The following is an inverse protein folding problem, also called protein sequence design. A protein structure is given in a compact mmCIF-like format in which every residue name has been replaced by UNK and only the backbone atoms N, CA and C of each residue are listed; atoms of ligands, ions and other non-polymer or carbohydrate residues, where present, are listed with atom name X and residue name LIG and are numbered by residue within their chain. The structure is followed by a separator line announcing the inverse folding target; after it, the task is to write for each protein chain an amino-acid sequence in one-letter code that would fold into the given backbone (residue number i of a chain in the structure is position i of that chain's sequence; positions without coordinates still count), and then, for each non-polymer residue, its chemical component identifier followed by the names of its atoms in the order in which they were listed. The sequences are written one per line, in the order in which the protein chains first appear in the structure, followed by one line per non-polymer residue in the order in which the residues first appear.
data_IF_387393538976
#
_entry.id   IF_387393538976
#
_cell.length_a   1.000
_cell.length_b   1.000
_cell.length_c   1.000
_cell.angle_alpha   90.00
_cell.angle_beta   90.00
_cell.angle_gamma   90.00
#
_symmetry.space_group_name_H-M   'P 1'
#
loop_
_entity.id
_entity.type
_entity.pdbx_description
1 polymer ?
#
# COMPACT_ATOMS: atom_id res chain seq x y z
N UNK A 1 -12.35 4.82 -15.48
CA UNK A 1 -12.59 4.36 -13.59
C UNK A 1 -12.44 6.03 -13.13
N UNK A 2 -12.93 5.97 -12.28
CA UNK A 2 -12.31 7.31 -11.30
C UNK A 2 -11.55 6.55 -9.93
N UNK A 3 -10.73 7.95 -9.73
CA UNK A 3 -9.72 7.70 -8.47
C UNK A 3 -10.46 7.29 -7.48
N UNK A 4 -10.22 6.58 -6.48
CA UNK A 4 -10.22 6.04 -5.23
C UNK A 4 -9.57 6.48 -4.03
N UNK A 5 -10.13 6.67 -2.97
CA UNK A 5 -8.92 6.89 -1.85
C UNK A 5 -9.01 5.37 -1.21
N UNK A 6 -7.65 5.26 -0.97
CA UNK A 6 -7.43 4.46 0.22
C UNK A 6 -6.34 4.97 1.39
N UNK A 7 -5.88 3.77 2.14
CA UNK A 7 -5.33 3.86 3.36
C UNK A 7 -4.24 2.69 3.83
N UNK A 8 -3.11 2.98 4.14
CA UNK A 8 -2.74 1.41 5.01
C UNK A 8 -3.25 1.72 6.68
N UNK A 9 -3.90 0.86 7.14
CA UNK A 9 -4.27 0.29 8.45
C UNK A 9 -2.90 0.78 8.95
N UNK A 10 -1.89 0.69 9.22
CA UNK A 10 -0.74 0.93 10.15
C UNK A 10 -0.33 2.22 10.13
N UNK A 11 -0.60 3.27 8.65
CA UNK A 11 -0.83 4.61 9.04
C UNK A 11 -1.78 5.33 9.94
N UNK A 12 -2.50 4.88 10.32
CA UNK A 12 -3.45 5.05 11.18
C UNK A 12 -3.15 4.71 13.32
N UNK A 13 -1.30 4.13 13.59
CA UNK A 13 -1.04 3.71 14.49
C UNK A 13 -0.54 2.56 14.49
N UNK A 14 0.00 2.27 15.22
CA UNK A 14 0.47 0.87 15.44
C UNK A 14 -0.36 0.10 16.27
N UNK A 15 -0.48 -0.96 16.14
CA UNK A 15 -0.98 -2.14 17.45
C UNK A 15 -0.79 -2.16 18.22
N UNK A 16 0.66 -2.48 18.44
CA UNK A 16 1.38 -2.87 19.79
C UNK A 16 1.79 -1.78 20.55
N UNK A 17 1.15 0.11 19.91
CA UNK A 17 1.46 0.92 20.41
C UNK A 17 -0.30 0.63 21.04
N UNK A 18 -0.84 0.27 21.32
CA UNK A 18 -2.56 0.12 21.89
C UNK A 18 -3.60 0.52 20.57
N UNK A 19 -3.10 0.79 19.48
CA UNK A 19 -4.03 1.49 18.54
C UNK A 19 -4.35 0.30 18.17
N UNK A 20 -6.04 0.52 18.26
CA UNK A 20 -6.69 -1.25 17.87
C UNK A 20 -6.90 -1.11 16.48
N UNK A 21 -7.51 -1.93 15.87
CA UNK A 21 -7.48 -2.18 14.03
C UNK A 21 -9.12 -1.75 14.18
N UNK A 22 -10.09 -1.58 14.78
CA UNK A 22 -11.91 -1.17 14.93
C UNK A 22 -11.70 0.35 14.76
N UNK A 23 -10.88 1.21 16.17
CA UNK A 23 -10.78 2.52 16.03
C UNK A 23 -9.80 3.30 14.77
N UNK A 24 -8.80 2.28 14.49
CA UNK A 24 -8.12 2.99 12.90
C UNK A 24 -9.03 2.57 11.76
N UNK A 25 -9.94 1.75 11.82
CA UNK A 25 -10.87 1.78 10.44
C UNK A 25 -12.04 3.04 10.92
N UNK A 26 -12.59 2.99 12.23
CA UNK A 26 -13.15 4.18 12.10
C UNK A 26 -12.83 5.64 11.47
N UNK A 27 -11.75 5.65 12.01
CA UNK A 27 -10.63 6.69 11.24
C UNK A 27 -10.84 6.70 9.96
N UNK A 28 -10.71 5.66 9.20
CA UNK A 28 -10.30 5.83 7.79
C UNK A 28 -11.54 6.35 7.29
N UNK A 29 -12.79 5.62 8.02
CA UNK A 29 -14.24 6.01 7.38
C UNK A 29 -14.75 7.30 7.32
N UNK A 30 -14.45 8.12 8.51
CA UNK A 30 -14.68 9.19 9.35
C UNK A 30 -14.23 10.24 8.43
N UNK A 31 -13.02 9.99 8.18
CA UNK A 31 -11.35 10.67 6.74
C UNK A 31 -11.99 10.55 5.59
N UNK A 32 -13.24 10.01 5.05
CA UNK A 32 -13.48 9.89 3.85
C UNK A 32 -12.70 8.73 2.75
N UNK A 33 -12.05 8.17 3.55
CA UNK A 33 -11.10 6.45 2.91
C UNK A 33 -12.58 5.96 2.54
N UNK A 34 -12.19 4.95 1.11
CA UNK A 34 -13.32 3.91 0.85
C UNK A 34 -13.05 2.48 0.78
N UNK A 35 -11.23 2.54 0.88
CA UNK A 35 -10.59 1.47 0.49
C UNK A 35 -8.99 1.37 1.82
N UNK A 36 -9.20 0.32 2.91
CA UNK A 36 -8.09 -0.16 3.01
C UNK A 36 -6.83 -1.48 2.16
N UNK A 37 -5.40 -1.06 2.52
CA UNK A 37 -4.39 -1.81 2.48
C UNK A 37 -4.21 -2.39 4.13
N UNK A 38 -4.81 -3.79 4.53
CA UNK A 38 -4.60 -4.47 5.27
C UNK A 38 -3.14 -4.13 5.74
N UNK A 39 -2.77 -4.00 6.56
CA UNK A 39 -1.57 -4.72 7.25
C UNK A 39 -1.20 -5.63 8.13
N UNK A 40 -0.50 -6.50 7.52
CA UNK A 40 -0.37 -7.91 8.39
C UNK A 40 -0.23 -7.75 9.86
N UNK A 41 0.25 -6.80 10.04
CA UNK A 41 0.78 -6.92 11.70
C UNK A 41 -0.72 -6.55 12.26
N UNK A 42 -1.71 -5.82 11.83
CA UNK A 42 -3.06 -6.13 12.58
C UNK A 42 -3.46 -6.88 12.33
N UNK A 43 -3.82 -7.95 11.53
CA UNK A 43 -4.13 -9.48 11.36
C UNK A 43 -3.87 -9.88 12.47
N UNK A 44 -2.32 -10.17 12.74
CA UNK A 44 -1.21 -11.20 13.30
C UNK A 44 -1.67 -10.76 15.03
N UNK A 45 -1.94 -9.43 14.84
CA UNK A 45 -1.97 -8.67 16.74
C UNK A 45 -3.73 -9.48 16.96
N UNK A 46 -4.37 -9.33 16.25
CA UNK A 46 -5.85 -9.87 16.82
C UNK A 46 -5.49 -11.54 16.60
N UNK A 47 -4.86 -12.26 15.95
CA UNK A 47 -4.98 -13.58 15.84
C UNK A 47 -3.81 -14.32 17.59
N UNK A 48 -2.90 -13.37 17.61
CA UNK A 48 -2.40 -13.33 18.84
C UNK A 48 -3.09 -13.31 20.15
N UNK A 49 -4.16 -12.66 19.78
CA UNK A 49 -5.21 -12.53 21.04
C UNK A 49 -6.16 -13.00 21.43
N UNK A 50 -6.12 -14.52 20.69
CA UNK A 50 -6.87 -15.21 20.48
C UNK A 50 -6.26 -16.80 21.42
N UNK A 51 -7.48 -17.43 21.99
CA UNK A 51 -6.49 -19.07 22.57
C UNK A 51 -6.02 -19.37 21.18
N UNK A 52 -4.99 -20.12 22.08
CA UNK A 52 -3.79 -20.73 20.75
C UNK A 52 -2.91 -19.99 20.40
N UNK A 53 -3.46 -18.31 20.72
CA UNK A 53 -2.19 -17.62 19.43
C UNK A 53 -2.15 -17.56 18.25
N UNK A 54 -1.19 -17.02 17.39
CA UNK A 54 -1.05 -16.77 16.07
C UNK A 54 -1.01 -18.09 15.27
N UNK A 55 -1.91 -19.46 15.60
CA UNK A 55 -2.24 -20.54 14.79
C UNK A 55 -2.81 -20.02 13.38
N UNK A 56 -2.13 -21.29 12.58
CA UNK A 56 -3.40 -20.94 11.01
C UNK A 56 -4.54 -20.70 11.26
N UNK A 57 -5.47 -21.35 11.98
CA UNK A 57 -7.08 -21.55 12.33
C UNK A 57 -7.74 -19.59 12.70
N UNK A 58 -6.26 -19.20 13.59
CA UNK A 58 -6.84 -17.83 14.20
C UNK A 58 -6.37 -16.56 13.19
N UNK A 59 -5.26 -16.89 12.03
CA UNK A 59 -5.50 -16.31 11.01
C UNK A 59 -6.95 -15.99 10.19
N UNK A 60 -7.40 -17.18 10.03
CA UNK A 60 -8.38 -17.44 9.02
C UNK A 60 -9.80 -16.52 10.42
N UNK A 61 -9.75 -16.87 11.45
CA UNK A 61 -11.11 -16.38 12.33
C UNK A 61 -10.76 -14.51 12.37
N UNK A 62 -9.49 -14.60 12.25
CA UNK A 62 -9.02 -12.96 12.41
C UNK A 62 -9.05 -12.12 10.87
N UNK A 63 -9.15 -13.24 9.86
CA UNK A 63 -9.62 -12.40 8.47
C UNK A 63 -11.09 -12.21 8.16
N UNK A 64 -11.35 -13.14 9.16
CA UNK A 64 -12.97 -12.99 9.13
C UNK A 64 -13.78 -11.71 9.79
N UNK A 65 -13.31 -11.57 11.28
CA UNK A 65 -13.56 -10.16 12.18
C UNK A 65 -13.20 -9.71 11.24
N UNK A 66 -11.92 -8.82 10.89
CA UNK A 66 -11.46 -7.78 10.15
C UNK A 66 -12.53 -8.04 8.93
N UNK A 67 -13.47 -8.70 7.83
CA UNK A 67 -13.72 -8.42 7.24
C UNK A 67 -15.16 -8.02 8.02
N UNK A 68 -15.79 -8.70 8.64
CA UNK A 68 -17.13 -7.97 9.31
C UNK A 68 -16.65 -6.54 9.32
N UNK A 69 -15.79 -6.15 10.46
CA UNK A 69 -15.58 -4.38 10.52
C UNK A 69 -15.71 -3.85 9.14
N UNK A 70 -14.60 -4.20 8.20
CA UNK A 70 -14.84 -3.54 7.17
C UNK A 70 -15.84 -3.44 6.76
N UNK A 71 -17.06 -4.61 6.85
CA UNK A 71 -18.65 -4.44 6.08
C UNK A 71 -19.34 -3.64 6.73
N UNK A 72 -19.23 -3.51 7.74
CA UNK A 72 -19.92 -2.48 9.08
C UNK A 72 -19.57 -0.91 8.22
N UNK A 73 -18.44 -1.22 7.72
CA UNK A 73 -17.77 0.62 7.66
C UNK A 73 -18.21 1.00 5.64
N UNK A 74 -18.60 0.01 5.24
CA UNK A 74 -18.47 0.03 3.96
C UNK A 74 -17.12 0.30 3.25
N UNK A 75 -16.23 -0.16 3.91
CA UNK A 75 -14.64 -0.60 3.43
C UNK A 75 -14.48 -1.22 2.77
N UNK A 76 -13.29 -1.39 1.49
CA UNK A 76 -12.93 -2.31 0.32
C UNK A 76 -11.59 -2.39 1.34
N UNK A 77 -11.33 -3.88 1.41
CA UNK A 77 -10.04 -4.08 1.38
C UNK A 77 -8.98 -4.23 -0.02
N UNK A 78 -8.25 -3.42 -0.72
CA UNK A 78 -7.72 -3.40 -1.25
C UNK A 78 -6.31 -4.33 -1.78
N UNK A 79 -5.97 -4.78 -0.47
CA UNK A 79 -4.55 -5.48 -0.92
C UNK A 79 -4.14 -5.66 0.74
N UNK A 80 -3.77 -7.01 0.99
CA UNK A 80 -3.40 -7.65 2.10
C UNK A 80 -1.57 -7.41 1.88
N UNK A 81 -0.97 -6.67 2.68
CA UNK A 81 0.18 -6.79 2.85
C UNK A 81 0.92 -6.59 4.19
N UNK A 82 2.48 -6.37 4.14
CA UNK A 82 3.14 -7.31 3.49
C UNK A 82 4.05 -8.73 3.44
N UNK A 83 3.65 -8.99 2.34
CA UNK A 83 4.40 -10.67 2.21
C UNK A 83 6.15 -10.26 2.10
N UNK A 84 7.03 -10.34 3.34
CA UNK A 84 7.71 -9.83 2.99
C UNK A 84 9.04 -11.11 2.93
N UNK A 85 10.39 -10.84 2.32
CA UNK A 85 11.13 -12.02 1.83
C UNK A 85 11.10 -13.38 1.94
N UNK A 86 10.35 -13.27 0.11
CA UNK A 86 9.62 -14.40 -0.66
C UNK A 86 11.08 -14.29 -1.21
N UNK A 87 11.50 -13.88 -2.11
CA UNK A 87 12.28 -14.31 -3.52
C UNK A 87 13.63 -14.39 -3.01
N UNK A 88 14.47 -15.21 -4.24
CA UNK A 88 15.96 -15.09 -4.21
C UNK A 88 16.09 -15.73 -2.75
N UNK A 89 15.73 -16.36 -2.13
CA UNK A 89 16.49 -17.04 -0.77
C UNK A 89 17.26 -17.72 -1.18
N UNK A 90 18.95 -17.57 -0.33
CA UNK A 90 19.76 -19.14 -0.70
C UNK A 90 19.65 -20.77 -0.18
N UNK A 91 18.68 -20.01 1.34
CA UNK A 91 18.38 -21.44 1.72
C UNK A 91 16.89 -21.71 1.30
N UNK A 92 16.76 -22.54 0.36
CA UNK A 92 15.65 -23.51 -0.25
C UNK A 92 14.61 -24.24 0.90
N UNK A 93 15.16 -24.53 2.01
CA UNK A 93 14.12 -25.02 2.93
C UNK A 93 13.25 -23.76 3.28
N UNK A 94 14.03 -22.52 3.43
CA UNK A 94 13.40 -21.38 4.40
C UNK A 94 12.47 -21.09 2.84
N UNK A 95 12.53 -21.17 1.50
CA UNK A 95 11.71 -20.77 0.28
C UNK A 95 10.45 -22.08 0.71
N UNK A 96 10.79 -23.10 0.76
CA UNK A 96 9.51 -23.68 1.06
C UNK A 96 8.60 -23.36 2.03
N UNK A 97 8.93 -23.02 3.16
CA UNK A 97 8.35 -22.85 4.28
C UNK A 97 7.39 -21.27 3.82
N UNK A 98 8.12 -20.53 3.11
CA UNK A 98 7.58 -19.52 2.38
C UNK A 98 6.07 -19.72 1.80
N UNK A 99 6.59 -20.52 1.04
CA UNK A 99 5.17 -20.98 0.00
C UNK A 99 4.08 -21.88 0.77
N UNK A 100 4.48 -22.69 1.85
CA UNK A 100 3.77 -23.04 2.97
C UNK A 100 2.61 -21.62 3.86
N UNK A 101 3.31 -20.68 4.48
CA UNK A 101 2.88 -19.77 4.41
C UNK A 101 1.70 -18.37 3.45
N UNK A 102 2.61 -18.67 2.19
CA UNK A 102 1.65 -18.14 0.78
C UNK A 102 0.14 -18.62 0.73
N UNK A 103 0.36 -20.10 1.00
CA UNK A 103 -1.25 -21.00 1.05
C UNK A 103 -1.99 -20.52 1.70
N UNK A 104 -1.26 -19.95 3.16
CA UNK A 104 -2.47 -19.55 4.40
C UNK A 104 -2.63 -18.16 3.95
N UNK A 105 -1.86 -17.68 3.24
CA UNK A 105 -2.43 -16.15 2.74
C UNK A 105 -3.00 -15.94 1.97
N UNK A 106 -3.36 -16.62 0.67
CA UNK A 106 -4.47 -17.28 0.14
C UNK A 106 -5.79 -17.39 0.09
N UNK A 107 -5.47 -18.45 1.44
CA UNK A 107 -6.64 -18.47 2.08
C UNK A 107 -7.81 -17.28 3.41
N UNK A 108 -6.35 -16.21 3.25
CA UNK A 108 -6.85 -14.68 4.22
C UNK A 108 -7.26 -14.14 2.87
N UNK A 109 -6.71 -13.80 1.95
CA UNK A 109 -7.53 -13.06 0.88
C UNK A 109 -8.63 -13.19 0.76
N UNK A 110 -8.91 -14.13 0.39
CA UNK A 110 -10.34 -15.00 -0.55
C UNK A 110 -11.50 -14.66 0.75
N UNK A 111 -10.92 -15.18 2.18
CA UNK A 111 -12.09 -14.30 3.54
C UNK A 111 -12.29 -12.84 3.71
N UNK A 112 -11.04 -12.21 3.43
CA UNK A 112 -10.70 -10.86 3.19
C UNK A 112 -11.56 -10.20 2.19
N UNK A 113 -11.98 -11.18 0.94
CA UNK A 113 -12.23 -10.29 -0.31
C UNK A 113 -11.55 -9.86 -0.61
N UNK A 114 -10.16 -9.93 -0.79
CA UNK A 114 -9.30 -9.14 -1.62
C UNK A 114 -8.20 -9.90 -2.84
N UNK A 115 -7.88 -9.16 -3.56
CA UNK A 115 -7.12 -10.81 -4.70
C UNK A 115 -5.82 -10.01 -4.66
N UNK A 116 -5.77 -9.14 -3.90
CA UNK A 116 -4.08 -8.44 -4.24
C UNK A 116 -3.18 -8.79 -2.96
N UNK A 117 -1.94 -9.70 -3.09
CA UNK A 117 -1.04 -9.31 -2.39
C UNK A 117 0.13 -8.82 -2.74
N UNK A 118 0.46 -7.85 -1.56
CA UNK A 118 1.73 -6.80 -1.70
C UNK A 118 2.94 -7.62 -1.62
N UNK A 119 3.77 -7.48 -2.46
CA UNK A 119 5.19 -8.17 -2.38
C UNK A 119 6.44 -7.30 -2.15
N UNK A 120 6.53 -6.72 -1.06
CA UNK A 120 8.34 -5.97 -1.13
C UNK A 120 9.90 -6.85 -1.30
N UNK A 121 10.59 -5.90 -2.20
CA UNK A 121 11.80 -6.39 -2.38
C UNK A 121 12.24 -6.82 -1.19
N UNK A 122 13.17 -7.93 -1.31
CA UNK A 122 13.78 -8.63 0.17
C UNK A 122 14.87 -7.21 0.40
N UNK A 123 15.18 -7.25 1.63
CA UNK A 123 16.27 -6.57 2.67
C UNK A 123 17.07 -7.24 3.44
N UNK A 124 16.75 -8.67 3.58
CA UNK A 124 17.59 -9.16 4.30
C UNK A 124 19.37 -8.98 3.60
N UNK A 125 20.16 -9.60 4.45
CA UNK A 125 21.53 -9.55 4.31
C UNK A 125 21.65 -10.64 3.27
N UNK A 126 23.02 -10.05 2.18
CA UNK A 126 23.22 -9.86 1.19
C UNK A 126 23.88 -11.46 0.69
N UNK A 127 24.31 -12.27 1.82
CA UNK A 127 24.54 -13.44 2.24
C UNK A 127 23.16 -14.83 2.27
N UNK A 128 22.33 -14.14 2.23
CA UNK A 128 20.80 -14.68 2.94
C UNK A 128 20.11 -14.55 1.11
N UNK A 129 20.25 -13.77 0.35
CA UNK A 129 19.81 -13.21 -0.79
C UNK A 129 20.64 -13.92 -1.57
N UNK A 130 19.96 -14.19 -3.22
CA UNK A 130 21.11 -14.47 -3.99
C UNK A 130 21.53 -13.56 -4.84
N UNK A 131 22.61 -13.06 -5.87
CA UNK A 131 22.68 -12.53 -6.92
C UNK A 131 21.73 -13.56 -8.33
N UNK A 132 21.81 -14.09 -8.35
CA UNK A 132 21.42 -14.80 -9.62
C UNK A 132 19.56 -13.96 -9.77
N UNK A 133 19.65 -13.47 -10.61
CA UNK A 133 18.19 -13.21 -11.19
C UNK A 133 17.51 -14.07 -11.70
N UNK A 134 17.55 -14.81 -12.34
CA UNK A 134 17.23 -15.90 -12.92
C UNK A 134 16.59 -16.96 -11.36
N UNK A 135 16.98 -17.10 -10.77
CA UNK A 135 16.73 -17.35 -9.46
C UNK A 135 15.13 -16.74 -8.75
N UNK A 136 15.67 -15.31 -8.58
CA UNK A 136 14.47 -14.60 -8.35
C UNK A 136 13.29 -14.73 -9.27
N UNK A 137 13.96 -14.45 -10.08
CA UNK A 137 12.25 -14.27 -11.00
C UNK A 137 11.68 -15.59 -11.33
N UNK A 138 12.13 -16.86 -11.08
CA UNK A 138 11.96 -18.07 -11.40
C UNK A 138 10.90 -18.31 -9.34
N UNK A 139 11.36 -17.65 -8.75
CA UNK A 139 10.51 -17.66 -7.60
C UNK A 139 9.18 -16.57 -7.51
N UNK A 140 9.53 -15.86 -8.50
CA UNK A 140 8.39 -14.92 -8.83
C UNK A 140 7.35 -15.40 -9.95
N UNK A 141 7.51 -16.31 -10.81
CA UNK A 141 7.17 -16.95 -11.52
C UNK A 141 6.56 -18.45 -10.61
N UNK A 142 7.46 -18.59 -9.82
CA UNK A 142 6.31 -20.08 -9.18
C UNK A 142 5.49 -19.48 -8.15
N UNK A 143 5.29 -18.22 -7.44
CA UNK A 143 3.83 -17.78 -6.79
C UNK A 143 2.57 -17.05 -7.65
N UNK A 144 3.25 -16.51 -8.92
CA UNK A 144 2.50 -15.68 -9.88
C UNK A 144 1.38 -17.33 -10.62
N UNK A 145 1.95 -18.39 -10.93
CA UNK A 145 1.75 -19.75 -11.06
C UNK A 145 0.61 -20.34 -10.02
N UNK A 146 1.15 -20.40 -8.56
CA UNK A 146 0.03 -20.88 -7.78
C UNK A 146 -1.28 -19.68 -7.75
N UNK A 147 -1.16 -18.04 -7.95
CA UNK A 147 -2.11 -17.33 -7.76
C UNK A 147 -3.45 -17.84 -8.65
N UNK A 148 -2.86 -18.36 -10.59
CA UNK A 148 -3.65 -18.25 -11.04
C UNK A 148 -4.34 -19.35 -11.02
N UNK A 149 -4.05 -20.38 -10.09
CA UNK A 149 -4.62 -21.46 -9.96
C UNK A 149 -5.89 -21.25 -8.74
N UNK A 150 -5.95 -20.35 -8.23
CA UNK A 150 -6.90 -19.63 -7.22
C UNK A 150 -8.17 -19.00 -7.61
N UNK A 151 -9.19 -19.38 -7.30
CA UNK A 151 -11.05 -18.76 -7.39
C UNK A 151 -11.22 -18.16 -6.47
N UNK A 152 -11.28 -16.25 -6.56
CA UNK A 152 -11.11 -15.73 -7.56
C UNK A 152 -9.28 -15.82 -7.48
N UNK A 153 -8.68 -15.23 -9.02
CA UNK A 153 -7.18 -15.51 -9.11
C UNK A 153 -6.46 -14.24 -8.23
N UNK A 154 -5.24 -14.90 -7.37
CA UNK A 154 -4.72 -13.67 -6.97
C UNK A 154 -3.49 -13.41 -7.48
N UNK A 155 -3.61 -11.47 -7.23
CA UNK A 155 -2.42 -10.83 -8.27
C UNK A 155 -1.78 -10.42 -6.94
N UNK A 156 -0.43 -9.89 -7.77
CA UNK A 156 0.90 -9.64 -6.80
C UNK A 156 1.02 -8.34 -7.23
N UNK A 157 1.56 -7.75 -6.35
CA UNK A 157 1.91 -6.20 -7.02
C UNK A 157 3.24 -6.69 -5.87
N UNK A 158 4.40 -6.31 -6.95
CA UNK A 158 5.77 -6.45 -6.88
C UNK A 158 6.45 -4.65 -6.44
N UNK A 159 7.04 -4.51 -5.13
CA UNK A 159 7.28 -3.15 -4.84
C UNK A 159 8.86 -3.05 -4.75
N UNK A 160 9.46 -2.54 -5.16
CA UNK A 160 10.77 -2.06 -5.06
C UNK A 160 11.51 -0.96 -3.74
N UNK A 161 11.84 -1.67 -2.83
CA UNK A 161 12.23 -0.59 -1.47
C UNK A 161 13.20 -0.11 -1.65
N UNK A 162 13.46 0.93 -1.82
CA UNK A 162 14.47 1.74 -1.67
C UNK A 162 15.74 1.59 -1.03
N UNK A 163 16.08 0.94 -0.48
CA UNK A 163 16.76 -0.32 0.64
C UNK A 163 17.17 -1.26 0.28
N UNK A 164 15.77 -2.27 -0.93
CA UNK A 164 16.10 -3.70 -1.02
C UNK A 164 17.19 -3.69 -1.41
N UNK A 165 17.82 -5.45 -1.17
CA UNK A 165 19.06 -6.23 -1.52
C UNK A 165 19.21 -6.17 -2.99
N UNK A 166 18.73 -6.50 -3.61
CA UNK A 166 19.09 -6.97 -5.03
C UNK A 166 18.49 -5.70 -6.05
N UNK A 167 16.45 -6.06 -5.70
CA UNK A 167 15.90 -5.24 -6.50
C UNK A 167 15.61 -3.74 -5.50
N UNK A 168 16.13 -2.61 -5.90
CA UNK A 168 15.72 -1.23 -4.65
C UNK A 168 15.32 0.13 -6.03
N UNK A 169 15.21 -0.32 -7.08
CA UNK A 169 14.47 0.99 -7.96
C UNK A 169 13.36 -0.07 -8.82
N UNK A 170 12.61 1.35 -9.45
CA UNK A 170 10.66 0.31 -9.98
C UNK A 170 11.48 0.02 -11.37
N UNK A 171 12.47 0.67 -12.05
CA UNK A 171 13.52 -0.10 -12.77
C UNK A 171 13.37 -1.61 -12.88
N UNK A 172 14.38 -1.86 -11.88
CA UNK A 172 14.56 -3.23 -11.33
C UNK A 172 13.51 -4.37 -11.11
N UNK A 173 12.50 -3.51 -10.36
CA UNK A 173 11.12 -4.67 -10.12
C UNK A 173 10.43 -4.37 -11.53
N UNK A 174 10.20 -3.65 -12.08
CA UNK A 174 9.66 -3.42 -13.33
C UNK A 174 10.09 -4.61 -14.43
N UNK A 175 11.62 -4.46 -14.22
CA UNK A 175 12.16 -6.00 -15.14
C UNK A 175 11.69 -7.05 -14.63
N UNK A 176 12.14 -7.55 -13.49
CA UNK A 176 11.35 -8.98 -12.87
C UNK A 176 10.12 -9.05 -12.95
N UNK A 177 8.96 -7.89 -13.29
CA UNK A 177 7.93 -7.91 -13.60
C UNK A 177 7.70 -8.55 -15.11
N UNK A 178 8.39 -7.62 -15.89
CA UNK A 178 8.37 -7.92 -17.73
C UNK A 178 8.65 -9.24 -17.56
N UNK A 179 10.04 -9.64 -16.74
CA UNK A 179 10.63 -11.41 -16.94
C UNK A 179 9.25 -12.56 -16.40
N UNK A 180 8.91 -12.17 -15.15
CA UNK A 180 8.20 -12.85 -14.81
C UNK A 180 6.61 -13.38 -15.83
N UNK A 181 6.24 -12.71 -16.84
CA UNK A 181 5.61 -12.48 -17.64
C UNK A 181 4.05 -13.34 -17.35
N UNK A 182 3.59 -12.80 -16.25
CA UNK A 182 2.26 -13.59 -15.69
C UNK A 182 1.06 -12.19 -15.76
N UNK A 183 0.06 -12.64 -16.12
CA UNK A 183 -1.28 -11.24 -16.29
C UNK A 183 -1.68 -11.24 -14.76
N UNK A 184 -1.42 -12.08 -13.71
CA UNK A 184 -1.65 -11.45 -12.63
C UNK A 184 -0.69 -10.81 -11.35
N UNK A 185 0.33 -10.85 -12.13
CA UNK A 185 2.01 -10.20 -11.75
C UNK A 185 1.64 -8.81 -12.21
N UNK A 186 2.28 -7.91 -11.56
CA UNK A 186 2.19 -6.23 -12.14
C UNK A 186 2.87 -5.34 -10.99
N UNK A 187 3.13 -4.42 -10.90
CA UNK A 187 4.20 -3.54 -10.35
C UNK A 187 3.24 -2.49 -9.14
N UNK A 188 3.84 -2.60 -8.01
CA UNK A 188 3.51 -1.50 -6.82
C UNK A 188 3.91 -0.41 -7.31
N UNK A 189 3.86 1.16 -7.18
CA UNK A 189 4.73 2.10 -7.29
C UNK A 189 4.32 2.72 -6.15
N UNK A 190 5.38 2.82 -5.22
CA UNK A 190 5.25 3.96 -4.35
C UNK A 190 6.09 5.09 -4.57
N UNK A 191 5.47 6.29 -4.17
CA UNK A 191 5.85 7.52 -4.28
C UNK A 191 7.41 7.71 -3.81
N UNK A 192 7.36 7.57 -2.21
CA UNK A 192 8.93 7.29 -1.60
C UNK A 192 9.41 6.63 -1.76
N UNK A 193 9.47 5.24 -2.08
CA UNK A 193 10.59 4.63 -2.44
C UNK A 193 11.12 4.70 -4.13
N UNK A 194 10.47 5.30 -4.68
CA UNK A 194 10.91 6.26 -5.96
C UNK A 194 11.74 7.06 -5.81
N UNK A 195 11.25 8.16 -5.42
CA UNK A 195 12.38 8.94 -4.82
C UNK A 195 13.49 9.13 -3.33
N UNK A 196 13.12 8.21 -2.81
CA UNK A 196 13.64 7.73 -1.93
C UNK A 196 15.19 7.23 -2.75
N UNK A 197 15.21 6.87 -3.47
CA UNK A 197 16.26 5.71 -3.99
C UNK A 197 17.24 7.03 -5.17
N UNK A 198 15.95 7.48 -5.73
CA UNK A 198 16.75 8.71 -7.33
C UNK A 198 17.22 9.74 -7.08
N UNK A 199 16.27 10.73 -5.93
CA UNK A 199 16.50 11.73 -5.72
C UNK A 199 17.32 11.80 -4.16
N UNK A 200 16.54 10.59 -3.28
CA UNK A 200 17.04 10.95 -2.03
C UNK A 200 18.15 10.40 -0.86
N UNK A 201 18.92 10.93 -0.40
CA UNK A 201 19.82 10.36 0.54
C UNK A 201 19.70 11.21 1.90
N UNK A 202 19.06 10.47 2.91
CA UNK A 202 18.98 10.92 4.11
C UNK A 202 20.74 11.14 5.15
N UNK A 203 21.36 10.30 4.34
CA UNK A 203 22.74 10.41 4.92
C UNK A 203 24.13 11.48 4.40
N UNK A 204 23.30 12.36 3.23
CA UNK A 204 23.69 13.85 3.06
C UNK A 204 23.47 14.73 3.70
N UNK A 205 24.37 16.08 3.69
CA UNK A 205 24.11 17.23 4.55
C UNK A 205 22.56 17.89 3.80
N UNK A 206 22.67 17.82 2.30
CA UNK A 206 21.57 18.44 1.55
C UNK A 206 20.08 17.32 1.57
N UNK A 207 20.16 15.85 2.03
CA UNK A 207 19.63 15.34 2.17
C UNK A 207 18.76 14.61 0.41
N UNK A 208 19.63 14.80 -0.04
CA UNK A 208 20.22 14.62 -1.69
C UNK A 208 20.80 13.86 -2.74
N UNK A 209 20.58 13.10 -2.92
CA UNK A 209 21.84 12.73 -4.32
C UNK A 209 22.14 13.55 -4.89
N UNK A 210 23.83 13.49 -5.29
CA UNK A 210 24.26 14.28 -6.75
C UNK A 210 23.44 14.40 -7.32
N UNK A 211 23.04 15.16 -8.77
CA UNK A 211 22.22 15.15 -9.85
C UNK A 211 21.04 14.74 -9.83
N UNK A 212 20.04 14.72 -8.25
CA UNK A 212 19.28 14.35 -8.27
C UNK A 212 18.11 14.66 -8.89
N UNK A 213 18.14 15.95 -9.74
CA UNK A 213 16.86 16.43 -10.20
C UNK A 213 17.25 15.74 -11.71
N UNK A 214 18.32 15.79 -12.24
CA UNK A 214 18.40 15.04 -13.42
C UNK A 214 18.12 13.84 -13.29
N UNK A 215 18.84 12.76 -12.82
CA UNK A 215 18.08 11.42 -11.82
C UNK A 215 16.59 11.07 -12.30
N UNK A 216 16.21 12.01 -11.62
CA UNK A 216 14.58 12.42 -11.41
C UNK A 216 14.16 12.01 -12.86
N UNK A 217 14.38 13.04 -13.62
CA UNK A 217 13.42 13.51 -14.77
C UNK A 217 13.87 12.17 -15.76
N UNK A 218 15.42 11.83 -15.86
CA UNK A 218 15.55 10.68 -16.30
C UNK A 218 14.96 9.34 -16.72
N UNK A 219 15.07 9.28 -14.79
CA UNK A 219 13.55 7.86 -14.53
C UNK A 219 12.45 7.98 -14.54
N UNK A 220 11.81 9.08 -14.70
CA UNK A 220 10.16 9.50 -15.02
C UNK A 220 9.78 9.06 -16.52
N UNK A 221 10.76 10.08 -17.35
CA UNK A 221 10.90 9.51 -18.72
C UNK A 221 10.78 8.07 -19.10
N UNK A 222 11.91 7.31 -18.19
CA UNK A 222 11.85 5.79 -18.53
C UNK A 222 10.47 5.32 -18.19
N UNK A 223 10.05 5.67 -16.77
CA UNK A 223 8.71 5.04 -16.28
C UNK A 223 7.79 5.56 -17.59
N UNK A 224 7.59 6.37 -18.29
CA UNK A 224 6.21 7.19 -19.16
C UNK A 224 6.68 5.74 -20.41
N UNK A 225 8.16 5.89 -20.62
CA UNK A 225 8.20 4.63 -21.75
C UNK A 225 7.71 3.48 -21.66
N UNK A 226 8.13 2.93 -19.97
CA UNK A 226 8.26 1.19 -20.41
C UNK A 226 6.95 0.66 -19.47
N UNK A 227 6.38 1.67 -18.54
CA UNK A 227 5.01 0.78 -17.76
C UNK A 227 3.58 1.46 -18.07
N UNK A 228 3.02 0.34 -18.55
CA UNK A 228 1.82 0.33 -19.27
C UNK A 228 0.57 0.72 -17.70
N UNK A 229 -0.32 1.64 -17.86
CA UNK A 229 -1.21 1.73 -16.70
C UNK A 229 -1.69 0.80 -16.06
N UNK A 230 -1.88 -0.78 -16.96
CA UNK A 230 -3.10 -1.73 -16.46
C UNK A 230 -1.78 -2.57 -15.64
N UNK A 231 -0.60 -2.25 -16.08
CA UNK A 231 0.45 -3.20 -14.99
C UNK A 231 1.28 -2.55 -13.78
N UNK A 232 0.31 -1.35 -13.30
CA UNK A 232 0.06 -1.06 -12.02
C UNK A 232 -1.11 -1.20 -11.14
N UNK A 233 -0.46 -2.49 -10.38
CA UNK A 233 -1.34 -2.82 -9.44
C UNK A 233 -1.96 -2.17 -8.55
N UNK A 234 -0.97 -1.48 -7.62
CA UNK A 234 -1.56 -0.45 -6.27
C UNK A 234 -0.24 0.50 -6.61
N UNK A 235 -1.09 1.94 -6.25
CA UNK A 235 -0.21 3.13 -6.17
C UNK A 235 -0.17 3.87 -4.72
N UNK A 236 0.93 3.97 -3.82
CA UNK A 236 0.92 4.31 -3.10
C UNK A 236 1.81 5.48 -2.95
N UNK A 237 1.40 6.57 -1.81
CA UNK A 237 1.63 7.66 -1.70
C UNK A 237 1.94 8.15 -0.38
N UNK A 238 3.60 8.53 -0.16
CA UNK A 238 3.93 9.16 0.59
C UNK A 238 4.75 9.98 0.28
N UNK A 239 5.82 11.40 1.23
CA UNK A 239 6.31 11.95 1.03
C UNK A 239 7.58 11.63 2.03
N UNK A 240 8.60 12.32 2.00
CA UNK A 240 9.55 12.00 3.20
C UNK A 240 9.94 13.24 3.96
N UNK A 241 10.36 13.55 5.31
CA UNK A 241 10.70 14.18 5.90
C UNK A 241 12.28 14.75 5.70
N UNK A 242 12.42 15.91 5.67
CA UNK A 242 13.64 16.05 5.14
C UNK A 242 14.70 16.48 6.81
N UNK A 243 15.39 15.67 7.36
CA UNK A 243 15.97 15.56 8.36
C UNK A 243 17.08 16.72 8.78
N UNK A 244 17.34 17.56 9.97
CA UNK A 244 17.81 18.52 10.25
C UNK A 244 18.99 18.34 10.17
N UNK A 245 19.87 17.21 10.07
CA UNK A 245 21.14 16.27 10.01
C UNK A 245 21.27 15.32 9.54
N UNK A 246 22.02 14.86 8.40
CA UNK A 246 22.21 13.37 7.82
C UNK A 246 22.16 12.58 9.04
N UNK A 247 21.04 11.45 8.86
CA UNK A 247 21.15 10.26 9.69
C UNK A 247 22.39 9.24 9.40
N UNK A 248 23.41 9.37 10.35
CA UNK A 248 24.52 9.07 10.52
C UNK A 248 24.57 8.14 12.28
N UNK A 249 25.82 7.72 12.84
CA UNK A 249 25.70 7.22 14.11
C UNK A 249 24.89 7.93 15.42
N UNK A 250 25.52 9.17 14.84
CA UNK A 250 24.80 10.10 16.11
C UNK A 250 23.35 10.56 16.36
N UNK A 251 22.55 9.84 14.77
CA UNK A 251 21.01 10.79 14.72
C UNK A 251 20.62 9.55 15.68
N UNK A 252 19.32 9.91 16.20
CA UNK A 252 18.26 9.45 16.74
C UNK A 252 17.56 8.45 16.08
N UNK A 253 17.27 8.34 14.58
CA UNK A 253 16.90 7.13 13.74
C UNK A 253 17.99 6.28 13.71
N UNK A 254 19.62 6.30 13.83
CA UNK A 254 20.56 5.55 13.32
C UNK A 254 20.34 4.31 14.31
N UNK A 255 20.28 3.21 13.21
CA UNK A 255 20.26 1.64 13.51
C UNK A 255 21.68 1.07 12.99
N UNK A 256 22.15 0.24 13.40
CA UNK A 256 23.74 -0.14 12.81
C UNK A 256 22.99 -1.71 12.18
N UNK A 257 21.85 -2.24 12.32
CA UNK A 257 21.23 -3.17 11.46
C UNK A 257 20.62 -2.70 10.49
N UNK A 258 20.20 -1.52 9.94
CA UNK A 258 19.52 -1.25 9.27
C UNK A 258 19.89 0.14 8.11
N UNK A 259 19.93 -0.12 6.90
CA UNK A 259 20.22 0.86 6.10
C UNK A 259 20.00 2.01 6.15
N UNK A 260 20.32 3.26 6.16
CA UNK A 260 20.07 4.30 6.54
C UNK A 260 18.44 4.92 5.74
N UNK A 261 18.26 4.54 4.64
CA UNK A 261 17.08 4.56 3.75
C UNK A 261 16.03 4.12 4.89
N UNK A 262 15.96 2.68 5.59
CA UNK A 262 15.05 1.67 6.01
C UNK A 262 14.58 2.60 7.15
N UNK A 263 15.84 2.95 8.16
CA UNK A 263 15.74 3.71 9.33
C UNK A 263 14.58 5.28 8.80
N UNK A 264 15.14 5.24 8.17
CA UNK A 264 14.50 7.19 7.41
C UNK A 264 12.85 7.01 7.28
N UNK A 265 13.05 5.51 6.29
CA UNK A 265 11.49 4.96 5.97
C UNK A 265 10.51 4.68 7.17
N UNK A 266 11.14 4.47 8.41
CA UNK A 266 10.10 3.82 9.25
C UNK A 266 10.31 4.84 9.83
N UNK A 267 10.76 6.01 10.28
CA UNK A 267 10.39 7.30 11.33
C UNK A 267 9.76 8.32 11.01
N UNK A 268 10.35 8.71 9.05
CA UNK A 268 9.86 9.75 8.50
C UNK A 268 9.07 10.32 7.63
N UNK A 269 8.39 9.29 6.84
CA UNK A 269 7.42 9.27 6.10
C UNK A 269 6.66 10.27 6.23
N UNK A 270 5.82 10.84 5.44
CA UNK A 270 4.85 12.13 5.66
C UNK A 270 4.02 11.82 4.51
N UNK A 271 2.31 12.51 4.90
CA UNK A 271 1.43 12.57 4.19
C UNK A 271 1.53 13.47 2.85
N UNK A 272 1.45 13.91 1.86
CA UNK A 272 1.50 14.39 0.32
C UNK A 272 0.70 15.64 1.23
N UNK A 273 1.73 16.68 0.69
CA UNK A 273 1.00 18.27 0.69
C UNK A 273 1.70 18.82 2.37
N UNK A 274 2.76 18.39 3.03
CA UNK A 274 3.11 18.68 4.26
C UNK A 274 4.26 19.17 4.48
N UNK A 275 4.52 20.02 3.63
CA UNK A 275 6.34 20.96 3.78
C UNK A 275 6.21 21.57 5.31
N UNK A 276 5.21 21.78 5.89
CA UNK A 276 5.72 22.26 7.39
C UNK A 276 5.75 21.55 8.29
N UNK A 277 5.84 19.93 7.74
CA UNK A 277 6.77 18.79 8.79
C UNK A 277 7.66 18.34 8.27
N UNK A 278 8.30 19.52 7.10
CA UNK A 278 9.51 18.80 6.16
C UNK A 278 9.62 18.18 5.59
N UNK A 279 8.14 17.68 4.69
CA UNK A 279 8.03 17.08 3.13
C UNK A 279 8.62 17.87 2.12
N UNK A 280 9.62 17.31 1.27
CA UNK A 280 10.79 17.69 0.55
C UNK A 280 11.03 16.78 -0.90
N UNK A 281 10.66 15.90 -0.63
CA UNK A 281 10.45 14.93 -1.96
C UNK A 281 9.74 15.60 -3.14
N UNK A 282 10.06 15.05 -4.54
CA UNK A 282 9.16 15.26 -5.56
C UNK A 282 8.10 14.76 -5.99
N UNK A 283 7.28 14.57 -4.88
CA UNK A 283 6.03 13.51 -5.20
C UNK A 283 5.07 14.01 -5.80
N UNK A 284 5.05 15.42 -6.40
CA UNK A 284 4.06 15.87 -7.42
C UNK A 284 4.14 15.98 -8.80
N UNK A 285 5.96 15.76 -9.23
CA UNK A 285 6.33 15.50 -10.11
C UNK A 285 6.19 13.98 -10.35
N UNK A 286 6.40 12.98 -9.58
CA UNK A 286 6.49 11.35 -9.62
C UNK A 286 4.54 11.47 -10.02
N UNK A 287 3.63 11.65 -9.29
CA UNK A 287 2.22 11.53 -9.47
C UNK A 287 1.93 12.53 -11.10
N UNK A 288 2.53 13.14 -11.08
CA UNK A 288 1.93 13.97 -12.51
C UNK A 288 2.55 13.03 -13.40
N UNK A 289 3.31 12.87 -13.39
CA UNK A 289 3.82 11.61 -14.36
C UNK A 289 2.67 10.55 -14.20
N UNK A 290 2.49 9.42 -13.58
CA UNK A 290 1.89 8.19 -13.30
C UNK A 290 0.30 8.71 -13.56
N UNK A 291 -0.10 10.12 -13.09
CA UNK A 291 -1.68 10.51 -12.98
C UNK A 291 -1.96 10.66 -14.28
N UNK A 292 -1.22 11.52 -15.14
CA UNK A 292 -1.64 12.76 -16.42
C UNK A 292 -0.98 12.20 -17.65
N UNK A 293 0.26 11.20 -17.33
CA UNK A 293 1.04 10.90 -18.46
C UNK A 293 0.92 9.40 -18.81
N UNK A 294 1.13 8.61 -17.61
CA UNK A 294 0.52 7.05 -17.90
C UNK A 294 -1.10 6.38 -17.98
N UNK A 295 -1.39 7.80 -16.64
CA UNK A 295 -3.20 7.95 -17.58
C UNK A 295 -3.91 6.49 -15.82
N UNK A 296 -2.55 6.61 -15.13
CA UNK A 296 -2.99 5.53 -14.06
C UNK A 296 -4.71 5.68 -13.51
N UNK A 297 -5.34 4.47 -13.26
CA UNK A 297 -6.66 4.58 -12.51
C UNK A 297 -6.81 3.84 -11.51
N UNK A 298 -7.17 4.47 -10.76
CA UNK A 298 -7.91 3.18 -10.01
C UNK A 298 -7.85 3.64 -7.91
N UNK A 299 -7.27 2.92 -7.41
CA UNK A 299 -6.74 3.14 -5.86
C UNK A 299 -5.69 3.87 -5.78
N UNK A 300 -6.16 4.88 -5.20
CA UNK A 300 -4.53 5.78 -4.47
C UNK A 300 -4.42 5.33 -3.21
N UNK A 301 -3.42 4.89 -2.44
CA UNK A 301 -3.36 4.96 -1.13
C UNK A 301 -2.18 5.51 -0.60
N UNK A 302 -2.15 5.97 0.76
CA UNK A 302 -1.90 6.27 1.70
C UNK A 302 -1.02 5.65 2.76
N UNK A 303 0.58 5.32 2.05
CA UNK A 303 0.90 4.51 3.37
C UNK A 303 2.41 5.55 4.03
N UNK A 304 2.03 5.57 4.71
CA UNK A 304 3.22 6.66 5.69
C UNK A 304 3.17 5.92 6.96
N UNK A 305 5.02 5.68 6.96
CA UNK A 305 5.56 5.22 8.26
C UNK A 305 6.24 6.39 9.20
N UNK A 306 5.76 6.68 9.93
CA UNK A 306 6.06 7.48 11.21
C UNK A 306 6.45 7.31 12.32
N UNK A 307 7.66 8.21 13.23
CA UNK A 307 7.56 8.07 14.37
C UNK A 307 6.47 8.02 15.61
N UNK A 308 5.78 8.95 15.21
CA UNK A 308 4.59 9.66 15.98
C UNK A 308 3.30 8.08 15.84
N UNK A 309 3.56 7.38 14.78
CA UNK A 309 2.38 5.65 14.73
C UNK A 309 3.00 4.94 15.99
N UNK A 310 3.69 5.39 16.60
CA UNK A 310 4.35 4.31 17.98
C UNK A 310 4.07 4.95 18.84
N UNK A 311 3.58 6.09 19.86
CA UNK A 311 3.24 7.08 20.40
C UNK A 311 1.76 5.89 20.63
N UNK A 312 2.03 6.16 22.10
CA UNK A 312 0.89 5.68 22.97
C UNK A 312 -0.49 6.67 23.04
N UNK A 313 -0.19 7.58 22.83
CA UNK A 313 -1.07 8.62 22.67
C UNK A 313 -2.37 8.27 22.10
N UNK A 314 -3.55 8.21 22.90
CA UNK A 314 -4.81 8.02 21.99
C UNK A 314 -5.21 8.48 21.03
N UNK A 315 -4.68 10.05 20.94
CA UNK A 315 -5.03 10.99 19.61
C UNK A 315 -4.50 10.35 18.45
N UNK A 316 -3.50 9.57 18.44
CA UNK A 316 -2.64 8.96 17.40
C UNK A 316 -3.35 8.86 16.38
N UNK A 317 -4.50 8.18 16.15
CA UNK A 317 -5.33 7.48 14.80
C UNK A 317 -6.05 8.99 14.40
N UNK A 318 -6.55 9.38 15.24
CA UNK A 318 -7.78 10.80 14.72
C UNK A 318 -6.40 11.87 14.36
N UNK A 319 -5.51 12.00 14.94
CA UNK A 319 -4.00 12.54 13.96
C UNK A 319 -3.63 12.87 12.73
N UNK A 320 -3.77 10.98 12.72
CA UNK A 320 -3.19 11.01 11.94
C UNK A 320 -4.27 11.12 10.04
N UNK A 321 -5.40 10.27 10.73
CA UNK A 321 -7.06 10.21 10.11
C UNK A 321 -7.29 11.91 9.48
N UNK A 322 -7.23 12.80 10.37
CA UNK A 322 -7.08 14.23 9.84
C UNK A 322 -6.00 14.38 8.63
N UNK A 323 -4.71 14.62 8.82
CA UNK A 323 -3.66 14.75 8.21
C UNK A 323 -4.21 13.76 6.63
N UNK A 324 -4.24 12.68 6.78
CA UNK A 324 -4.36 11.94 5.34
C UNK A 324 -5.75 12.32 4.70
N UNK A 325 -6.59 13.07 5.69
CA UNK A 325 -7.95 13.22 4.85
C UNK A 325 -7.62 15.18 4.17
N UNK A 326 -6.64 15.97 4.99
CA UNK A 326 -6.39 16.99 3.90
C UNK A 326 -4.92 16.96 2.94
N UNK A 327 -4.41 15.38 2.75
CA UNK A 327 -3.20 14.97 1.77
C UNK A 327 -4.38 14.40 0.63
N UNK A 328 -5.35 13.56 0.93
CA UNK A 328 -6.36 13.68 0.07
C UNK A 328 -6.77 14.53 -0.51
N UNK A 329 -7.53 15.94 -0.07
CA UNK A 329 -8.05 16.90 -0.65
C UNK A 329 -7.02 17.65 -1.43
N UNK A 330 -5.63 17.60 -1.08
CA UNK A 330 -4.58 18.44 -2.04
C UNK A 330 -4.73 17.42 -2.76
N UNK A 331 -4.48 15.76 -2.62
CA UNK A 331 -4.16 15.45 -4.46
C UNK A 331 -5.44 15.56 -5.52
N UNK A 332 -6.56 15.36 -4.65
CA UNK A 332 -7.87 15.82 -5.50
C UNK A 332 -7.41 17.40 -5.98
N UNK A 333 -7.09 18.42 -5.57
CA UNK A 333 -7.22 19.91 -6.12
C UNK A 333 -6.20 19.72 -6.67
N UNK A 334 -4.90 18.89 -7.19
CA UNK A 334 -3.37 19.27 -7.57
C UNK A 334 -3.43 18.63 -8.98
N UNK A 335 -4.27 17.31 -8.74
CA UNK A 335 -4.41 17.04 -9.98
C UNK A 335 -5.81 16.43 -10.42
N UNK A 336 -6.86 17.44 -10.12
CA UNK A 336 -8.27 17.56 -10.88
C UNK A 336 -8.88 15.74 -10.66
N UNK A 337 -8.18 15.14 -10.08
CA UNK A 337 -9.19 14.00 -9.15
C UNK A 337 -10.60 13.58 -8.95
N UNK A 338 -11.05 13.45 -10.36
CA UNK A 338 -12.71 13.38 -10.10
C UNK A 338 -13.02 11.96 -9.56
N UNK A 339 -13.82 11.74 -7.96
CA UNK A 339 -14.07 10.72 -7.30
C UNK A 339 -15.41 10.84 -7.69
N UNK A 340 -15.86 9.14 -7.28
CA UNK A 340 -17.11 8.70 -7.34
C UNK A 340 -18.06 9.38 -6.34
N UNK A 341 -19.05 10.24 -6.98
CA UNK A 341 -19.79 10.76 -5.76
C UNK A 341 -20.83 9.40 -5.75
N UNK A 342 -20.71 8.82 -4.61
CA UNK A 342 -21.78 7.52 -3.75
C UNK A 342 -23.41 8.77 -4.07
N UNK A 343 -23.40 9.68 -3.89
CA UNK A 343 -24.52 11.01 -3.65
C UNK A 343 -25.22 10.72 -5.27
N UNK A 344 -24.70 10.09 -5.81
CA UNK A 344 -25.47 10.40 -7.56
C UNK A 344 -26.30 9.17 -7.48
N UNK A 345 -25.76 8.37 -6.89
CA UNK A 345 -26.61 6.63 -7.30
C UNK A 345 -27.95 6.99 -6.39
N UNK A 346 -27.69 6.99 -5.34
CA UNK A 346 -28.67 7.24 -4.25
C UNK A 346 -30.36 8.04 -4.99
N UNK A 347 -29.63 9.17 -5.66
CA UNK A 347 -31.08 10.28 -5.97
C UNK A 347 -31.33 9.26 -7.76
N UNK A 348 -30.50 8.58 -8.33
CA UNK A 348 -31.06 7.68 -8.92
C UNK A 348 -31.48 6.58 -8.90
N UNK A 349 -31.60 5.85 -8.02
CA UNK A 349 -32.31 4.93 -7.35
C UNK A 349 -33.65 5.52 -7.09
N UNK A 350 -33.72 6.51 -6.27
CA UNK A 350 -35.25 7.28 -5.75
C UNK A 350 -35.69 7.62 -7.23
N UNK A 351 -35.48 7.96 -8.15
CA UNK A 351 -35.85 8.14 -9.76
C UNK A 351 -36.25 7.61 -10.37
N UNK A 352 -36.15 6.23 -10.07
CA UNK A 352 -36.65 4.63 -10.40
C UNK A 352 -37.75 4.21 -9.55
N UNK A 353 -37.84 4.95 -8.53
CA UNK A 353 -38.99 3.85 -7.83
C UNK A 353 -40.54 4.21 -9.11
N UNK A 354 -41.62 3.28 -8.94
CA UNK A 354 -42.29 3.51 -9.94
C UNK A 354 -43.57 4.53 -9.15
N UNK A 355 -44.05 5.58 -9.01
CA UNK A 355 -44.49 6.25 -8.77
C UNK A 355 -46.11 5.52 -7.73
N UNK A 356 -46.51 5.35 -7.01
CA UNK A 356 -47.76 4.38 -6.60
C UNK A 356 -48.80 5.65 -6.08
N UNK A 357 -49.00 6.10 -7.69
CA UNK A 357 -50.60 6.58 -8.06
C UNK A 357 -51.35 5.89 -8.86
N UNK A 358 -51.96 4.94 -7.99
CA UNK A 358 -53.33 3.84 -8.70
C UNK A 358 -54.23 3.65 -6.97
N UNK A 359 -54.83 4.55 -7.10
CA UNK A 359 -56.04 4.69 -6.19
C UNK A 359 -57.36 5.40 -6.43
N UNK A 360 -58.13 5.63 -7.24
CA UNK A 360 -59.47 5.82 -7.01
C UNK A 360 -60.20 5.05 -8.54
N UNK A 361 -60.49 4.23 -8.89
CA UNK A 361 -61.69 4.02 -8.91
C UNK A 361 -63.42 4.04 -8.30
N UNK A 362 -64.05 5.06 -8.47
CA UNK A 362 -65.19 5.62 -7.86
C UNK A 362 -66.43 3.93 -9.45
N UNK A 363 -67.17 3.03 -8.08
CA UNK A 363 -67.87 2.45 -8.64
C UNK A 363 -69.35 3.12 -8.20
N UNK A 364 -69.86 3.96 -9.08
CA UNK A 364 -71.62 3.93 -9.26
C UNK A 364 -71.99 2.90 -9.62
N UNK A 365 -73.54 2.67 -8.94
CA UNK A 365 -74.01 1.39 -9.05
C UNK A 365 -75.42 1.77 -9.84
N UNK A 366 -75.51 0.93 -10.81
CA UNK A 366 -77.46 0.54 -11.43
C UNK A 366 -77.52 -1.03 -11.52
#
# INVERSE_FOLDING_TARGET
MAYKPSICTMSLGRCYAGHSLPEKLDVAMNSGFTGIELFYEDLLDLAKKMPGGASPENHISSAQLIRGYCDDRNLEIICLQPFMHYEGLVDRSLHYRRIEEMRLWFKMAHVLRTDLIMLPSSNLPSEQITEDMDCIIQDMVEIAEMGLQETPVIRFAYEALCWGTRVETWEASWDVVCKVNRPNFGICLDTFNIAGRIYADPTMPTGRNPDATQALTQSLDGLIQSVPADRIFLLQVADGERLERPLLQDHEFYDPEQPPRMSWSRNARLFYGEPHYGGYLPIREILQVLVSRIGFKGWISLEVFNRRLADTDQSVPEEMGKRAEQSWNSLKSDFNLSTYNLSYTSKLFDLLQPSNDSQHIVRTPI
#
